data_IF_761398531913
#
_entry.id   IF_761398531913
#
_cell.length_a   1.000
_cell.length_b   1.000
_cell.length_c   1.000
_cell.angle_alpha   90.00
_cell.angle_beta   90.00
_cell.angle_gamma   90.00
#
_symmetry.space_group_name_H-M   'P 1'
#
loop_
_entity.id
_entity.type
_entity.pdbx_description
1 polymer ?
#
# COMPACT_ATOMS: atom_id res chain seq x y z
N UNK A 1 4.80 -54.12 -14.66
CA UNK A 1 5.82 -52.93 -14.45
C UNK A 1 5.30 -51.70 -14.08
N UNK A 2 4.66 -50.93 -13.29
CA UNK A 2 4.37 -49.19 -12.13
C UNK A 2 4.42 -49.70 -11.33
N UNK A 3 5.46 -50.12 -9.96
CA UNK A 3 5.09 -49.88 -8.70
C UNK A 3 6.54 -49.11 -8.27
N UNK A 4 6.59 -47.63 -8.58
CA UNK A 4 7.79 -46.82 -7.29
C UNK A 4 6.84 -45.59 -7.47
N UNK A 5 6.06 -45.04 -7.89
CA UNK A 5 5.50 -43.47 -7.21
C UNK A 5 4.75 -43.51 -5.91
N UNK A 6 4.66 -44.72 -5.76
CA UNK A 6 3.68 -44.35 -4.48
C UNK A 6 4.56 -44.28 -3.34
N UNK A 7 5.93 -43.97 -2.90
CA UNK A 7 6.51 -44.09 -1.74
C UNK A 7 6.95 -42.64 -1.55
N UNK A 8 6.89 -41.71 -2.18
CA UNK A 8 6.87 -39.89 -2.33
C UNK A 8 5.82 -39.51 -1.33
N UNK A 9 4.70 -39.72 -1.67
CA UNK A 9 3.65 -38.90 -1.60
C UNK A 9 3.67 -39.48 0.30
N UNK A 10 4.27 -40.12 1.33
CA UNK A 10 3.81 -40.19 2.49
C UNK A 10 4.93 -40.23 3.19
N UNK A 11 5.50 -38.88 2.49
CA UNK A 11 6.76 -38.02 3.64
C UNK A 11 6.03 -37.01 4.30
N UNK A 12 5.21 -36.55 4.40
CA UNK A 12 4.69 -34.75 4.27
C UNK A 12 3.31 -34.67 5.32
N UNK A 13 3.03 -35.85 6.29
CA UNK A 13 2.85 -35.72 7.80
C UNK A 13 3.33 -36.08 8.71
N UNK A 14 4.29 -35.36 9.46
CA UNK A 14 4.60 -35.58 10.88
C UNK A 14 5.18 -34.07 11.07
N UNK A 15 4.90 -33.32 11.27
CA UNK A 15 5.16 -32.04 12.53
C UNK A 15 3.67 -31.28 13.46
N UNK A 16 3.96 -31.74 14.72
CA UNK A 16 3.06 -30.91 15.53
C UNK A 16 3.25 -29.70 15.49
N UNK A 17 2.84 -28.47 15.84
CA UNK A 17 3.41 -26.97 16.79
C UNK A 17 1.83 -26.17 16.17
N UNK A 18 1.52 -25.97 17.77
CA UNK A 18 0.32 -25.27 18.16
C UNK A 18 0.07 -23.78 17.66
N UNK A 19 -0.89 -23.22 17.29
CA UNK A 19 -0.88 -21.66 17.24
C UNK A 19 -2.39 -22.25 16.15
N UNK A 20 -3.53 -21.58 17.62
CA UNK A 20 -5.26 -21.34 16.44
C UNK A 20 -5.07 -20.41 15.39
N UNK A 21 -4.57 -20.74 14.69
CA UNK A 21 -4.99 -20.26 13.10
C UNK A 21 -6.32 -20.49 13.11
N UNK A 22 -7.46 -19.25 13.49
CA UNK A 22 -8.64 -19.47 12.76
C UNK A 22 -8.59 -19.89 10.91
N UNK A 23 -8.96 -21.20 10.52
CA UNK A 23 -9.02 -21.49 8.91
C UNK A 23 -9.86 -20.21 8.90
N UNK A 24 -9.58 -19.38 7.99
CA UNK A 24 -10.26 -18.68 7.13
C UNK A 24 -10.65 -19.33 5.87
N UNK A 25 -12.17 -20.11 6.25
CA UNK A 25 -12.44 -21.39 4.95
C UNK A 25 -13.23 -20.22 4.13
N UNK A 26 -12.15 -19.58 3.75
CA UNK A 26 -13.71 -18.69 2.64
C UNK A 26 -14.61 -19.91 1.95
N UNK A 27 -15.89 -19.35 2.20
CA UNK A 27 -16.83 -20.29 1.88
C UNK A 27 -17.13 -19.58 0.65
N UNK A 28 -16.78 -21.48 -0.30
CA UNK A 28 -17.16 -21.41 -1.73
C UNK A 28 -18.72 -21.07 -2.17
N UNK A 29 -19.26 -20.18 -2.35
CA UNK A 29 -20.35 -19.89 -2.98
C UNK A 29 -20.49 -20.61 -4.40
N UNK A 30 -21.01 -21.70 -4.19
CA UNK A 30 -21.46 -22.75 -5.64
C UNK A 30 -22.34 -21.20 -5.87
N UNK A 31 -22.08 -20.96 -7.15
CA UNK A 31 -23.21 -19.64 -8.24
C UNK A 31 -24.32 -20.65 -8.19
N UNK A 32 -25.29 -20.83 -7.70
CA UNK A 32 -26.44 -20.97 -7.73
C UNK A 32 -26.88 -19.54 -8.31
N UNK A 33 -26.76 -19.76 -9.75
CA UNK A 33 -26.55 -18.77 -11.24
C UNK A 33 -28.56 -18.33 -11.49
N UNK A 34 -29.02 -18.05 -9.67
CA UNK A 34 -30.38 -17.42 -9.78
C UNK A 34 -29.95 -16.08 -10.51
N UNK A 35 -30.74 -16.15 -11.76
CA UNK A 35 -31.14 -14.74 -12.22
C UNK A 35 -31.79 -13.89 -12.03
N UNK A 36 -32.69 -13.86 -10.95
CA UNK A 36 -33.05 -13.13 -10.11
C UNK A 36 -32.48 -12.23 -9.46
N UNK A 37 -31.07 -12.82 -9.27
CA UNK A 37 -30.88 -11.76 -8.08
C UNK A 37 -30.07 -10.16 -8.74
N UNK A 38 -30.78 -9.28 -8.38
CA UNK A 38 -30.59 -7.59 -8.89
C UNK A 38 -29.58 -7.27 -8.31
N UNK A 39 -28.65 -7.99 -8.89
CA UNK A 39 -27.21 -7.34 -8.29
C UNK A 39 -26.93 -6.19 -8.63
N UNK A 40 -26.78 -4.97 -7.41
CA UNK A 40 -26.56 -3.51 -8.46
C UNK A 40 -25.62 -3.61 -9.55
N UNK A 41 -25.86 -2.93 -10.57
CA UNK A 41 -25.00 -2.74 -11.69
C UNK A 41 -24.20 -1.47 -11.21
N UNK A 42 -22.97 -2.11 -10.71
CA UNK A 42 -21.77 -0.90 -10.26
C UNK A 42 -21.67 0.10 -11.61
N UNK A 43 -22.47 0.92 -12.03
CA UNK A 43 -22.14 1.73 -12.88
C UNK A 43 -21.15 2.72 -12.67
N UNK A 44 -19.77 2.02 -12.28
CA UNK A 44 -18.66 2.95 -12.73
C UNK A 44 -18.26 3.64 -13.77
N UNK A 45 -18.85 5.12 -14.37
CA UNK A 45 -18.59 5.23 -15.69
C UNK A 45 -17.03 6.37 -15.24
N UNK A 46 -15.88 5.35 -14.99
CA UNK A 46 -14.72 6.37 -15.32
C UNK A 46 -14.74 7.35 -16.28
N UNK A 47 -14.15 8.93 -15.68
CA UNK A 47 -14.84 9.50 -16.79
C UNK A 47 -12.97 9.61 -17.33
N UNK A 48 -13.30 9.51 -19.03
CA UNK A 48 -12.60 9.25 -19.87
C UNK A 48 -11.04 10.10 -19.81
N UNK A 49 -10.00 9.01 -19.11
CA UNK A 49 -8.66 10.30 -18.64
C UNK A 49 -8.45 10.48 -19.89
N UNK A 50 -8.59 12.31 -20.71
CA UNK A 50 -7.92 12.54 -21.84
C UNK A 50 -6.27 12.23 -22.05
N UNK A 51 -5.57 11.63 -20.98
CA UNK A 51 -4.38 11.46 -21.28
C UNK A 51 -3.97 10.67 -19.93
N UNK A 52 -2.89 9.60 -19.99
CA UNK A 52 -2.02 9.18 -18.98
C UNK A 52 -1.21 10.24 -18.71
N UNK A 53 -1.42 10.58 -17.17
CA UNK A 53 -0.08 11.55 -16.50
C UNK A 53 0.84 10.78 -15.88
N UNK A 54 2.13 11.29 -15.75
CA UNK A 54 3.10 10.46 -14.76
C UNK A 54 2.74 10.73 -13.09
N UNK A 55 3.17 9.71 -12.46
CA UNK A 55 3.25 9.15 -11.27
C UNK A 55 3.00 10.30 -10.38
N UNK A 56 4.43 11.15 -10.86
CA UNK A 56 4.53 12.97 -9.88
C UNK A 56 3.22 13.58 -10.40
N UNK A 57 2.97 13.81 -10.89
CA UNK A 57 1.41 14.60 -11.23
C UNK A 57 0.59 14.09 -10.41
N UNK A 58 0.43 13.26 -10.46
CA UNK A 58 -0.86 12.65 -9.55
C UNK A 58 -0.39 12.62 -8.28
N UNK A 59 0.61 12.53 -7.73
CA UNK A 59 1.19 13.22 -6.02
C UNK A 59 0.92 14.72 -5.93
N UNK A 60 1.24 15.43 -6.98
CA UNK A 60 1.52 16.96 -6.88
C UNK A 60 0.43 17.41 -6.98
N UNK A 61 -1.10 16.74 -7.30
CA UNK A 61 -2.93 16.50 -7.10
C UNK A 61 -2.38 16.63 -5.92
N UNK A 62 -2.18 16.03 -4.77
CA UNK A 62 -2.65 16.29 -3.67
C UNK A 62 -1.93 16.99 -2.86
N UNK A 63 -0.83 16.77 -3.21
CA UNK A 63 0.35 17.71 -2.37
C UNK A 63 0.57 19.18 -3.23
N UNK A 64 0.32 19.72 -3.82
CA UNK A 64 0.05 21.40 -4.35
C UNK A 64 1.18 22.31 -3.78
N UNK A 65 2.17 22.79 -4.26
CA UNK A 65 3.37 24.11 -4.08
C UNK A 65 2.93 24.86 -3.13
N UNK A 66 1.49 25.31 -2.70
CA UNK A 66 1.14 25.96 -1.95
C UNK A 66 1.62 25.52 -0.60
N UNK A 67 0.57 24.21 -0.44
CA UNK A 67 0.52 22.88 0.41
C UNK A 67 2.32 22.70 1.25
N UNK A 68 3.49 22.60 0.47
CA UNK A 68 4.79 22.27 0.52
C UNK A 68 5.11 23.53 0.60
N UNK A 69 4.44 24.69 0.41
CA UNK A 69 5.16 25.63 1.13
C UNK A 69 4.73 26.28 2.60
N UNK A 70 3.46 25.84 2.70
CA UNK A 70 2.89 26.18 3.64
C UNK A 70 3.35 25.09 5.17
N UNK A 71 3.71 23.80 4.43
CA UNK A 71 4.92 22.78 5.59
C UNK A 71 6.24 23.37 5.80
N UNK A 72 6.45 23.39 4.74
CA UNK A 72 8.06 24.27 4.91
C UNK A 72 7.93 25.25 5.78
N UNK A 73 7.34 26.52 5.96
CA UNK A 73 6.89 27.72 6.42
C UNK A 73 6.61 27.42 7.89
N UNK A 74 5.37 26.32 8.33
CA UNK A 74 5.67 25.89 9.45
C UNK A 74 6.19 25.35 10.38
N UNK A 75 6.97 24.56 9.69
CA UNK A 75 7.81 23.74 10.24
C UNK A 75 9.10 24.54 10.76
N UNK A 76 9.75 25.26 10.07
CA UNK A 76 10.93 26.23 10.07
C UNK A 76 10.42 27.31 11.34
N UNK A 77 9.24 27.42 11.31
CA UNK A 77 8.72 28.66 12.82
C UNK A 77 8.76 27.60 13.80
N UNK A 78 7.85 26.71 13.63
CA UNK A 78 8.20 25.62 15.24
C UNK A 78 9.57 25.53 15.17
N UNK A 79 10.53 25.13 14.34
CA UNK A 79 11.83 24.57 15.13
C UNK A 79 12.74 25.68 15.28
N UNK A 80 12.03 27.22 15.24
CA UNK A 80 12.70 28.71 15.44
C UNK A 80 12.40 29.08 17.10
N UNK A 81 10.95 28.73 17.21
CA UNK A 81 10.01 28.37 18.36
C UNK A 81 10.97 27.44 19.81
N UNK A 82 11.16 26.23 19.29
CA UNK A 82 11.62 25.00 19.84
C UNK A 82 12.90 25.85 20.00
N UNK A 83 14.00 25.61 19.44
CA UNK A 83 15.44 26.07 19.57
C UNK A 83 16.05 27.26 18.61
N UNK A 84 15.45 28.42 19.61
CA UNK A 84 16.53 29.42 18.62
C UNK A 84 18.06 29.26 18.35
N UNK A 85 18.84 28.49 18.92
CA UNK A 85 19.76 28.10 18.04
C UNK A 85 20.26 27.06 17.26
N UNK A 86 19.11 26.33 16.90
CA UNK A 86 19.33 25.80 15.97
C UNK A 86 17.94 25.62 14.69
N UNK A 87 17.79 26.52 14.14
CA UNK A 87 17.05 26.82 12.91
C UNK A 87 17.28 25.42 11.91
N UNK A 88 15.91 24.56 11.57
CA UNK A 88 15.98 23.64 10.83
C UNK A 88 16.50 24.23 9.06
N UNK A 89 15.71 25.30 8.66
CA UNK A 89 16.26 26.09 7.55
C UNK A 89 16.06 25.00 6.61
N UNK A 90 14.90 24.28 6.55
CA UNK A 90 14.02 23.27 5.53
C UNK A 90 13.93 24.34 4.01
N UNK A 91 13.65 23.69 3.51
CA UNK A 91 13.78 24.06 2.04
C UNK A 91 12.62 22.64 1.09
N UNK A 92 11.84 23.63 0.28
CA UNK A 92 11.02 22.46 -0.29
C UNK A 92 11.56 21.69 -1.31
N UNK A 93 12.62 21.56 -1.76
CA UNK A 93 12.85 20.31 -2.62
C UNK A 93 13.71 19.63 -1.81
N UNK A 94 13.95 20.20 0.05
CA UNK A 94 14.53 18.70 1.16
C UNK A 94 12.79 18.07 1.21
N UNK A 95 12.07 18.52 1.22
CA UNK A 95 11.13 18.16 2.21
C UNK A 95 10.04 17.19 1.12
N UNK A 96 10.42 17.61 -0.59
CA UNK A 96 9.89 16.16 -1.50
C UNK A 96 10.78 14.96 -1.37
N UNK A 97 11.99 15.31 -1.08
CA UNK A 97 13.43 14.21 -0.88
C UNK A 97 12.74 13.59 0.14
N UNK A 98 11.92 13.98 1.40
CA UNK A 98 11.79 13.70 2.69
C UNK A 98 10.70 12.47 2.18
N UNK A 99 9.46 13.19 2.05
CA UNK A 99 8.18 12.73 1.19
C UNK A 99 8.53 10.66 0.15
N UNK A 100 9.53 11.50 -0.34
CA UNK A 100 10.03 10.50 -1.29
C UNK A 100 10.74 9.51 -0.37
N UNK A 101 11.62 9.46 0.09
CA UNK A 101 12.08 8.80 0.98
C UNK A 101 11.39 7.86 2.01
N UNK A 102 10.38 8.14 2.75
CA UNK A 102 8.98 7.64 3.45
C UNK A 102 8.42 6.86 2.20
N UNK A 103 7.94 7.42 1.08
CA UNK A 103 7.28 6.48 0.20
C UNK A 103 8.04 5.57 0.05
N UNK A 104 9.04 5.45 -0.65
CA UNK A 104 10.09 4.18 -0.51
C UNK A 104 10.88 3.44 0.78
N UNK A 105 10.44 3.79 1.65
CA UNK A 105 10.24 2.88 2.94
C UNK A 105 9.35 2.47 2.98
N UNK A 106 8.09 2.97 2.76
CA UNK A 106 6.97 1.90 2.59
C UNK A 106 6.50 1.07 1.74
N UNK A 107 7.34 0.94 0.77
CA UNK A 107 6.97 -0.10 -0.42
C UNK A 107 8.39 -1.29 -0.07
N UNK A 108 9.55 -0.83 0.20
CA UNK A 108 10.82 -1.85 0.77
C UNK A 108 10.64 -1.82 1.85
N UNK A 109 10.40 -3.12 2.12
CA UNK A 109 10.69 -3.85 3.49
C UNK A 109 11.92 -3.95 3.40
N UNK A 110 12.74 -3.84 4.49
CA UNK A 110 13.89 -4.17 4.81
C UNK A 110 14.14 -5.41 5.37
N UNK A 111 14.61 -6.37 4.23
CA UNK A 111 15.32 -8.25 4.92
C UNK A 111 15.64 -7.56 6.00
N UNK A 112 15.13 -8.55 7.45
CA UNK A 112 15.06 -8.88 8.19
C UNK A 112 16.43 -9.86 8.45
#
# INVERSE_FOLDING_TARGET
MENSSSEFEQKITENAGGGDQRKLAWKTLHANIDHSRKIPELKWSIPQSRSIREPIEYFCDFFDVDLLSLITGQSNLYALQTDPQKPLQLTKPELERIFGTVLYMSLVVLPK
#
